data_IF_767967900213
#
_entry.id   IF_767967900213
#
_cell.length_a   1.000
_cell.length_b   1.000
_cell.length_c   1.000
_cell.angle_alpha   90.00
_cell.angle_beta   90.00
_cell.angle_gamma   90.00
#
_symmetry.space_group_name_H-M   'P 1'
#
loop_
_entity.id
_entity.type
_entity.pdbx_description
1 polymer ?
#
# COMPACT_ATOMS: atom_id res chain seq x y z
N UNK A 1 56.94 15.95 -1.34
CA UNK A 1 56.13 15.08 -1.53
C UNK A 1 54.52 15.23 -0.62
N UNK A 2 53.37 15.44 -1.53
CA UNK A 2 52.33 15.55 -0.70
C UNK A 2 51.01 14.72 -1.24
N UNK A 3 50.79 14.04 0.17
CA UNK A 3 49.18 13.17 -0.26
C UNK A 3 48.54 12.66 -0.68
N UNK A 4 49.76 11.74 -2.04
CA UNK A 4 49.44 10.62 -3.11
C UNK A 4 48.74 9.62 -2.51
N UNK A 5 49.71 9.30 -1.29
CA UNK A 5 48.99 8.02 -0.84
C UNK A 5 48.14 8.24 -0.32
N UNK A 6 47.97 9.16 0.52
CA UNK A 6 46.53 9.42 1.19
C UNK A 6 45.51 10.01 0.57
N UNK A 7 45.62 9.96 -0.73
CA UNK A 7 44.35 10.46 -1.98
C UNK A 7 43.88 8.50 -2.14
N UNK A 8 44.81 8.16 -2.30
CA UNK A 8 44.59 6.54 -2.61
C UNK A 8 43.72 5.74 -1.46
N UNK A 9 44.57 5.78 -0.61
CA UNK A 9 43.71 4.88 0.88
C UNK A 9 42.43 6.20 1.17
N UNK A 10 41.96 7.04 1.03
CA UNK A 10 40.52 7.48 0.87
C UNK A 10 39.86 7.19 -0.28
N UNK A 11 40.07 6.78 -1.48
CA UNK A 11 39.63 6.41 -3.07
C UNK A 11 38.99 4.99 -2.00
N UNK A 12 39.82 4.11 -1.78
CA UNK A 12 39.65 2.82 -1.97
C UNK A 12 38.93 2.53 -0.34
N UNK A 13 39.01 3.07 0.69
CA UNK A 13 37.87 3.40 1.63
C UNK A 13 36.34 4.10 1.02
N UNK A 14 36.23 4.39 0.38
CA UNK A 14 35.05 5.24 0.02
C UNK A 14 33.96 4.02 -1.13
N UNK A 15 35.41 3.48 -1.91
CA UNK A 15 34.75 2.12 -2.81
C UNK A 15 34.59 1.23 -2.20
N UNK A 16 35.23 0.51 -0.98
CA UNK A 16 34.81 -0.08 0.30
C UNK A 16 33.17 0.08 1.19
N UNK A 17 33.35 1.50 0.67
CA UNK A 17 32.18 1.60 1.80
C UNK A 17 30.83 1.75 1.38
N UNK A 18 30.78 1.73 0.11
CA UNK A 18 29.82 1.17 -0.99
C UNK A 18 28.92 -0.12 -0.64
N UNK A 19 29.24 -0.91 -1.20
CA UNK A 19 29.85 -2.31 -1.21
C UNK A 19 28.21 -3.16 -0.69
N UNK A 20 27.36 -2.78 0.23
CA UNK A 20 26.21 -3.56 0.39
C UNK A 20 24.80 -2.41 0.95
N UNK A 21 25.14 -1.17 -0.34
CA UNK A 21 23.38 -0.59 -0.54
C UNK A 21 23.18 -1.41 -1.80
N UNK A 22 22.16 -1.98 -1.44
CA UNK A 22 20.91 -2.38 -1.95
C UNK A 22 19.44 -2.01 -2.31
N UNK A 23 18.78 -1.78 -2.97
CA UNK A 23 17.84 -1.27 -3.21
C UNK A 23 16.83 -2.64 -3.93
N UNK A 24 15.57 -2.56 -3.09
CA UNK A 24 14.79 -4.12 -3.49
C UNK A 24 13.60 -3.48 -4.48
N UNK A 25 13.72 -3.20 -5.79
CA UNK A 25 12.13 -2.96 -6.79
C UNK A 25 11.07 -4.19 -6.48
N UNK A 26 10.23 -3.59 -6.19
CA UNK A 26 8.59 -4.29 -6.40
C UNK A 26 8.32 -3.90 -7.19
N UNK A 27 7.28 -4.51 -8.51
CA UNK A 27 6.67 -4.64 -9.60
C UNK A 27 5.06 -3.65 -9.10
N UNK A 28 5.51 -3.40 -8.13
CA UNK A 28 3.89 -3.03 -7.61
C UNK A 28 3.40 -1.59 -8.55
N UNK A 29 2.26 -1.90 -8.87
CA UNK A 29 1.43 -0.66 -10.00
C UNK A 29 1.34 0.69 -8.78
N UNK A 30 1.59 1.48 -10.39
CA UNK A 30 1.43 3.21 -9.62
C UNK A 30 0.23 3.05 -10.05
N UNK A 31 -0.67 3.75 -8.85
CA UNK A 31 -2.20 4.30 -9.10
C UNK A 31 -2.56 5.75 -8.53
N UNK A 32 -2.70 6.17 -9.26
CA UNK A 32 -3.86 7.89 -9.38
C UNK A 32 -4.89 7.73 -8.68
N UNK A 33 -5.00 8.43 -7.73
CA UNK A 33 -6.67 8.34 -6.60
C UNK A 33 -7.30 9.09 -7.73
N UNK A 34 -8.57 8.48 -7.77
CA UNK A 34 -9.65 8.94 -8.43
C UNK A 34 -10.55 9.86 -7.64
N UNK A 35 -10.25 10.04 -6.37
CA UNK A 35 -11.18 11.14 -5.90
C UNK A 35 -9.63 11.53 -4.32
N UNK A 36 -9.98 12.83 -4.52
CA UNK A 36 -9.48 13.31 -3.30
C UNK A 36 -9.14 12.81 -1.53
N UNK A 37 -9.92 12.28 -1.19
CA UNK A 37 -10.33 11.42 -0.15
C UNK A 37 -10.16 10.12 -0.24
N UNK A 38 -9.76 9.31 -1.74
CA UNK A 38 -9.82 7.88 -1.92
C UNK A 38 -7.90 7.52 -1.43
N UNK A 39 -7.09 8.34 -1.03
CA UNK A 39 -5.89 7.99 -0.89
C UNK A 39 -5.92 6.33 -0.28
N UNK A 40 -6.34 5.91 0.69
CA UNK A 40 -6.74 4.55 1.68
C UNK A 40 -7.51 3.60 0.25
N UNK A 41 -8.48 3.88 -0.66
CA UNK A 41 -8.59 2.97 -1.64
C UNK A 41 -7.58 2.67 -3.02
N UNK A 42 -6.88 4.09 -3.17
CA UNK A 42 -5.54 3.87 -4.27
C UNK A 42 -4.66 2.79 -3.59
N UNK A 43 -4.40 3.09 -2.41
CA UNK A 43 -3.21 2.38 -1.81
C UNK A 43 -3.72 0.79 -1.76
N UNK A 44 -5.01 0.81 -0.98
CA UNK A 44 -5.38 -0.65 -1.27
C UNK A 44 -5.48 -1.39 -2.74
N UNK A 45 -5.81 -0.66 -3.69
CA UNK A 45 -5.77 -0.97 -4.92
C UNK A 45 -3.73 -1.14 -5.06
N UNK A 46 -3.37 -0.48 -4.76
CA UNK A 46 -1.62 -0.84 -5.65
C UNK A 46 -1.51 -2.21 -4.49
N UNK A 47 -1.95 -2.85 -3.39
CA UNK A 47 -1.33 -3.64 -2.55
C UNK A 47 -2.49 -4.89 -3.47
N UNK A 48 -3.57 -4.79 -3.83
CA UNK A 48 -4.33 -5.80 -4.39
C UNK A 48 -3.81 -6.36 -5.03
N UNK A 49 -3.83 -5.46 -6.20
CA UNK A 49 -2.96 -5.45 -7.67
C UNK A 49 -1.95 -6.24 -7.26
N UNK A 50 -0.96 -6.38 -6.37
CA UNK A 50 0.44 -6.96 -6.62
C UNK A 50 0.57 -8.00 -5.34
N UNK A 51 -0.20 -8.17 -4.83
CA UNK A 51 -0.73 -9.59 -3.94
C UNK A 51 -1.35 -10.14 -4.42
N UNK A 52 -2.34 -9.52 -5.08
CA UNK A 52 -3.25 -10.69 -5.61
C UNK A 52 -3.82 -10.31 -6.84
N UNK A 53 -4.09 -11.23 -7.93
CA UNK A 53 -4.07 -11.06 -9.28
C UNK A 53 -5.59 -10.50 -9.52
N UNK A 54 -5.62 -9.38 -10.83
CA UNK A 54 -6.71 -8.94 -11.02
C UNK A 54 -7.83 -10.10 -11.81
N UNK A 55 -7.65 -11.21 -12.00
CA UNK A 55 -8.58 -12.23 -12.12
C UNK A 55 -9.24 -12.98 -10.35
N UNK A 56 -8.85 -12.27 -9.35
CA UNK A 56 -9.22 -13.47 -8.15
C UNK A 56 -10.14 -12.44 -7.46
N UNK A 57 -10.20 -11.06 -8.00
CA UNK A 57 -11.58 -10.31 -7.67
C UNK A 57 -12.95 -11.08 -7.41
N UNK A 58 -13.46 -10.52 -6.40
CA UNK A 58 -14.78 -11.17 -5.70
C UNK A 58 -15.77 -10.94 -7.38
N UNK A 59 -16.33 -12.10 -7.89
CA UNK A 59 -17.40 -12.19 -8.81
C UNK A 59 -18.06 -10.98 -9.31
N UNK A 60 -18.51 -10.15 -10.08
CA UNK A 60 -19.19 -8.89 -10.01
C UNK A 60 -18.85 -7.65 -9.14
N UNK A 61 -17.78 -7.45 -8.17
CA UNK A 61 -16.81 -6.25 -7.83
C UNK A 61 -16.01 -5.35 -9.05
N UNK A 62 -16.22 -4.29 -8.55
CA UNK A 62 -15.67 -3.09 -9.61
C UNK A 62 -14.13 -3.63 -9.33
N UNK A 63 -13.17 -3.88 -10.31
CA UNK A 63 -11.87 -3.64 -9.71
C UNK A 63 -11.28 -2.41 -9.59
N UNK A 64 -12.12 -1.08 -9.61
CA UNK A 64 -11.11 0.00 -9.35
C UNK A 64 -12.01 0.90 -7.92
N UNK A 65 -10.73 1.97 -7.58
CA UNK A 65 -10.83 2.29 -6.47
C UNK A 65 -12.41 2.80 -6.13
N UNK A 66 -13.95 2.99 -6.82
CA UNK A 66 -15.00 3.07 -6.65
C UNK A 66 -15.62 1.94 -6.01
N UNK A 67 -15.15 0.43 -6.23
CA UNK A 67 -15.49 -0.74 -6.10
C UNK A 67 -15.28 -1.10 -4.45
N UNK A 68 -13.76 -0.55 -4.19
CA UNK A 68 -13.27 -0.48 -3.07
C UNK A 68 -14.31 0.75 -2.01
N UNK A 69 -14.50 1.57 -2.33
CA UNK A 69 -14.83 2.65 -1.57
C UNK A 69 -16.46 2.74 -1.49
N UNK A 70 -17.28 1.41 -2.56
CA UNK A 70 -18.37 1.10 -1.91
C UNK A 70 -18.50 -0.05 -1.24
N UNK A 71 -17.62 -1.14 -1.22
CA UNK A 71 -17.49 -1.92 -0.10
C UNK A 71 -17.41 -1.15 1.16
N UNK A 72 -16.29 -0.59 1.40
CA UNK A 72 -16.55 0.14 2.81
C UNK A 72 -17.77 1.22 3.52
N UNK A 73 -18.19 1.67 2.08
CA UNK A 73 -19.48 2.08 1.91
C UNK A 73 -20.86 1.12 2.45
N UNK A 74 -20.83 0.31 1.73
CA UNK A 74 -21.89 -1.00 2.56
C UNK A 74 -21.91 -1.77 4.44
N UNK A 75 -20.38 -1.27 4.30
CA UNK A 75 -20.19 -2.12 5.68
C UNK A 75 -20.07 -0.57 6.85
N UNK A 76 -20.22 0.39 6.16
CA UNK A 76 -20.25 2.07 7.22
C UNK A 76 -20.68 2.96 6.44
N UNK A 77 -22.49 2.58 6.62
CA UNK A 77 -23.12 3.74 5.42
C UNK A 77 -23.25 5.04 6.55
N UNK A 78 -23.50 4.68 7.53
CA UNK A 78 -23.78 6.21 8.48
C UNK A 78 -22.23 7.03 8.47
N UNK A 79 -21.44 6.30 8.03
CA UNK A 79 -20.44 7.52 8.04
C UNK A 79 -19.97 7.91 6.33
N UNK A 80 -20.02 6.76 5.25
CA UNK A 80 -19.91 7.24 3.99
C UNK A 80 -21.76 7.59 3.25
N UNK A 81 -22.51 7.37 3.56
CA UNK A 81 -23.99 7.68 3.33
C UNK A 81 -24.23 6.46 2.41
N UNK A 82 -25.33 6.90 2.02
CA UNK A 82 -26.11 6.08 1.55
C UNK A 82 -26.24 6.19 0.18
N UNK A 83 -25.80 6.71 -0.95
CA UNK A 83 -25.31 7.02 -2.53
C UNK A 83 -24.21 6.01 -2.73
N UNK A 84 -24.49 5.39 -3.79
CA UNK A 84 -23.57 4.58 -4.61
C UNK A 84 -22.33 5.17 -4.86
N UNK A 85 -20.91 4.59 -4.49
CA UNK A 85 -19.84 5.39 -4.53
C UNK A 85 -19.33 5.65 -5.43
N UNK A 86 -19.72 4.75 -6.45
CA UNK A 86 -19.26 4.64 -8.26
C UNK A 86 -20.38 5.51 -8.93
N UNK A 87 -21.61 5.67 -7.97
CA UNK A 87 -22.62 6.67 -9.03
C UNK A 87 -22.25 7.94 -8.90
N UNK A 88 -21.84 7.98 -7.39
CA UNK A 88 -21.80 9.65 -6.87
C UNK A 88 -20.38 9.53 -5.81
N UNK A 89 -19.14 9.60 -6.85
CA UNK A 89 -17.97 9.38 -6.07
C UNK A 89 -17.64 10.64 -5.32
N UNK A 90 -18.31 11.72 -5.90
CA UNK A 90 -17.81 13.04 -4.71
C UNK A 90 -18.62 13.44 -3.60
N UNK A 91 -19.53 12.22 -3.66
CA UNK A 91 -20.59 12.65 -2.69
C UNK A 91 -20.02 12.58 -1.24
N UNK A 92 -20.79 11.96 -0.64
CA UNK A 92 -20.73 11.33 1.04
C UNK A 92 -19.64 10.18 1.55
N UNK A 93 -19.59 9.45 -0.08
CA UNK A 93 -18.58 8.54 -0.28
C UNK A 93 -16.81 8.96 -0.34
N UNK A 94 -16.73 10.53 -0.51
CA UNK A 94 -15.49 11.15 -0.76
C UNK A 94 -15.21 11.41 0.61
N UNK A 95 -14.72 10.29 1.49
CA UNK A 95 -14.34 10.86 3.23
C UNK A 95 -13.20 9.98 3.23
N UNK A 96 -12.03 10.13 4.09
CA UNK A 96 -10.86 9.78 4.86
C UNK A 96 -11.79 7.89 5.50
N UNK A 97 -10.63 7.43 5.34
CA UNK A 97 -10.45 6.03 6.00
C UNK A 97 -10.30 5.54 7.49
N UNK A 98 -10.24 4.13 7.93
CA UNK A 98 -9.23 4.26 8.90
C UNK A 98 -8.34 3.25 8.34
N UNK A 99 -7.06 2.71 8.79
CA UNK A 99 -6.39 1.64 8.84
C UNK A 99 -6.99 0.48 9.23
N UNK A 100 -7.55 0.13 10.58
CA UNK A 100 -8.06 -1.11 10.77
C UNK A 100 -9.14 -0.78 11.97
N UNK A 101 -9.69 -1.76 12.48
CA UNK A 101 -10.65 -1.70 14.03
C UNK A 101 -12.43 -1.30 13.50
N UNK A 102 -12.19 -0.55 12.12
CA UNK A 102 -13.90 -0.23 12.04
C UNK A 102 -14.01 -1.17 10.53
N UNK A 103 -15.59 -1.34 10.47
CA UNK A 103 -16.21 -2.29 9.30
C UNK A 103 -15.86 -1.23 7.97
N UNK A 104 -15.46 -1.38 7.21
CA UNK A 104 -14.58 -0.75 5.90
C UNK A 104 -13.69 -0.41 6.11
N UNK A 105 -12.60 -0.54 6.79
CA UNK A 105 -11.50 -0.25 7.25
C UNK A 105 -10.34 -0.71 6.26
N UNK A 106 -9.28 -0.08 5.69
CA UNK A 106 -8.10 -0.81 5.46
C UNK A 106 -8.25 -2.47 5.31
N UNK A 107 -7.48 -2.73 6.24
CA UNK A 107 -7.56 -4.39 6.98
C UNK A 107 -8.48 -4.82 6.37
N UNK A 108 -10.16 -4.64 6.94
CA UNK A 108 -11.25 -5.17 6.05
C UNK A 108 -11.27 -5.79 5.14
N UNK A 109 -11.23 -4.66 3.74
CA UNK A 109 -10.82 -3.91 2.53
C UNK A 109 -9.84 -5.51 1.86
N UNK A 110 -8.66 -5.68 2.86
CA UNK A 110 -7.80 -6.57 2.20
C UNK A 110 -8.05 -7.66 2.65
N UNK A 111 -8.79 -7.87 3.67
CA UNK A 111 -9.38 -9.47 4.21
C UNK A 111 -10.43 -9.67 3.10
N UNK A 112 -11.62 -8.59 2.58
CA UNK A 112 -12.59 -8.98 1.74
C UNK A 112 -11.96 -9.33 0.37
N UNK A 113 -11.44 -8.52 -0.03
CA UNK A 113 -11.17 -8.54 -1.45
C UNK A 113 -10.10 -9.55 -1.70
N UNK A 114 -8.60 -10.16 -0.86
CA UNK A 114 -7.96 -10.62 -1.47
C UNK A 114 -7.32 -11.60 -0.44
N UNK A 115 -8.33 -12.06 0.41
CA UNK A 115 -8.01 -12.93 1.59
C UNK A 115 -6.51 -12.19 2.35
N UNK A 116 -5.84 -11.32 2.54
CA UNK A 116 -5.00 -10.93 2.93
C UNK A 116 -5.35 -10.51 4.92
N UNK A 117 -4.45 -10.97 5.49
CA UNK A 117 -4.33 -10.74 7.05
C UNK A 117 -3.15 -9.95 7.13
N UNK A 118 -3.84 -8.79 7.48
CA UNK A 118 -2.78 -7.73 8.12
C UNK A 118 -2.35 -7.32 9.89
N UNK A 119 -0.97 -7.38 9.88
CA UNK A 119 -0.90 -7.21 11.21
C UNK A 119 -0.64 -5.60 11.55
N UNK A 120 -1.36 -5.27 12.58
CA UNK A 120 -1.74 -3.54 13.03
C UNK A 120 -0.50 -3.21 13.44
N UNK A 121 0.30 -2.28 12.78
CA UNK A 121 1.80 -1.36 13.53
C UNK A 121 1.57 -0.53 14.36
N UNK A 122 2.38 -0.20 15.27
CA UNK A 122 1.85 1.29 15.76
C UNK A 122 2.91 1.83 15.71
N UNK A 123 4.15 1.08 14.94
CA UNK A 123 5.67 2.17 14.90
C UNK A 123 6.16 1.64 13.74
N UNK A 124 6.89 2.46 13.10
CA UNK A 124 8.12 2.12 11.96
C UNK A 124 8.67 0.96 12.03
N UNK A 125 8.91 0.05 11.13
CA UNK A 125 9.70 -1.27 10.97
C UNK A 125 11.19 -1.46 10.84
N UNK A 126 12.07 -2.06 11.15
CA UNK A 126 13.30 -2.26 11.01
C UNK A 126 13.39 -2.27 9.73
N UNK A 127 14.65 -2.22 8.84
CA UNK A 127 15.00 -2.43 7.59
C UNK A 127 14.39 -4.38 7.29
N UNK A 128 15.64 -5.09 8.48
CA UNK A 128 15.47 -6.63 8.62
C UNK A 128 13.33 -6.96 8.58
N UNK A 129 13.31 -5.88 9.16
CA UNK A 129 11.54 -6.72 9.17
C UNK A 129 10.72 -6.53 7.91
N UNK A 130 10.89 -5.35 7.14
CA UNK A 130 10.13 -5.17 5.92
C UNK A 130 10.33 -6.11 5.16
N UNK A 131 11.72 -6.34 5.02
CA UNK A 131 12.57 -7.55 3.86
C UNK A 131 12.22 -8.79 3.94
N UNK A 132 11.90 -9.04 5.53
CA UNK A 132 11.51 -10.18 5.50
C UNK A 132 9.71 -10.10 5.64
N UNK A 133 8.89 -8.94 5.95
CA UNK A 133 7.46 -9.42 5.41
C UNK A 133 7.28 -9.35 3.73
N UNK A 134 8.38 -8.76 3.26
CA UNK A 134 8.14 -8.58 1.75
C UNK A 134 8.03 -10.29 1.14
N UNK A 135 9.49 -10.86 1.55
CA UNK A 135 10.08 -12.27 1.31
C UNK A 135 8.63 -13.37 1.41
N UNK A 136 8.00 -12.99 2.79
CA UNK A 136 6.85 -13.62 2.98
C UNK A 136 5.67 -13.38 2.36
N UNK A 137 5.90 -12.70 1.29
CA UNK A 137 4.25 -11.65 0.55
C UNK A 137 3.52 -11.30 2.01
N UNK A 138 3.77 -10.73 2.49
CA UNK A 138 3.20 -9.51 3.46
C UNK A 138 2.99 -8.41 3.41
N UNK A 139 1.99 -7.76 3.18
CA UNK A 139 1.69 -6.62 2.59
C UNK A 139 1.98 -5.61 4.23
#
# INVERSE_FOLDING_TARGET
MKNRSTNIFLSIFLLVSFQNISAQILAVPEIEQEQNQWCWSGVSKCILDYYFSANNWPAGSNQNQCGIAEYARTQNSGYFGGSNCCAFPTGSCNNPNWMYGVNGSIEDILSFFGAITTNNLTNSISESQWQNEINNNTP
#
